data_IF_003661184299
#
_entry.id   IF_003661184299
#
_cell.length_a   1.000
_cell.length_b   1.000
_cell.length_c   1.000
_cell.angle_alpha   90.00
_cell.angle_beta   90.00
_cell.angle_gamma   90.00
#
_symmetry.space_group_name_H-M   'P 1'
#
loop_
_entity.id
_entity.type
_entity.pdbx_description
1 polymer ?
#
# COMPACT_ATOMS: atom_id res chain seq x y z
N UNK A 1 2.22 8.73 -7.95
CA UNK A 1 1.27 9.46 -7.73
C UNK A 1 1.35 10.37 -6.02
N UNK A 2 1.02 11.51 -5.77
CA UNK A 2 0.51 11.93 -4.87
C UNK A 2 -0.21 11.32 -3.93
N UNK A 3 -1.09 10.14 -3.92
CA UNK A 3 -1.89 9.41 -2.91
C UNK A 3 -0.31 8.48 -2.65
N UNK A 4 -0.29 7.66 -3.59
CA UNK A 4 1.35 6.52 -3.08
C UNK A 4 2.08 7.27 -2.22
N UNK A 5 2.80 8.86 -1.97
CA UNK A 5 3.39 9.57 -1.57
C UNK A 5 2.55 9.47 -0.06
N UNK A 6 1.58 9.48 0.49
CA UNK A 6 1.00 9.37 1.26
C UNK A 6 0.92 7.88 2.42
N UNK A 7 0.86 6.97 1.06
CA UNK A 7 0.56 5.67 1.50
C UNK A 7 1.78 5.24 2.25
N UNK A 8 2.89 5.49 1.54
CA UNK A 8 4.62 5.98 1.95
C UNK A 8 4.59 6.27 3.21
N UNK A 9 4.15 6.99 3.41
CA UNK A 9 4.23 7.67 5.41
C UNK A 9 2.79 6.82 6.03
N UNK A 10 2.10 6.71 5.76
CA UNK A 10 1.49 5.90 6.60
C UNK A 10 1.85 4.20 6.58
N UNK A 11 2.18 3.32 5.68
CA UNK A 11 3.07 2.45 5.38
C UNK A 11 4.53 2.30 6.47
N UNK A 12 5.29 3.47 6.67
CA UNK A 12 6.54 3.41 7.33
C UNK A 12 6.03 3.98 9.11
N UNK A 13 4.95 4.46 8.89
CA UNK A 13 4.75 4.72 10.59
C UNK A 13 4.61 3.24 11.46
N UNK A 14 4.53 2.19 10.85
CA UNK A 14 4.58 0.59 10.81
C UNK A 14 5.65 0.13 11.00
N UNK A 15 6.93 0.96 10.51
CA UNK A 15 8.29 0.27 10.32
C UNK A 15 8.85 0.21 11.37
N UNK A 16 9.35 2.00 11.65
CA UNK A 16 9.70 2.82 12.50
C UNK A 16 9.66 1.99 13.92
N UNK A 17 10.87 2.18 14.50
CA UNK A 17 10.71 1.75 16.17
C UNK A 17 9.91 2.68 16.83
N UNK A 18 9.50 1.92 17.97
CA UNK A 18 8.28 2.46 18.55
C UNK A 18 8.80 3.69 20.01
N UNK A 19 8.42 4.70 20.03
CA UNK A 19 9.03 6.26 20.64
C UNK A 19 9.81 6.84 20.11
N UNK A 20 9.99 6.71 19.04
CA UNK A 20 10.78 7.88 18.00
C UNK A 20 9.74 8.56 17.90
N UNK A 21 10.73 10.02 17.64
CA UNK A 21 9.72 11.34 17.53
C UNK A 21 8.71 11.30 16.72
N UNK A 22 9.02 10.50 15.45
CA UNK A 22 8.47 10.59 14.12
C UNK A 22 7.36 9.66 14.44
N UNK A 23 7.53 8.62 15.26
CA UNK A 23 6.20 7.78 14.98
C UNK A 23 5.34 8.72 16.21
N UNK A 24 5.82 9.39 17.48
CA UNK A 24 4.90 10.19 18.38
C UNK A 24 4.07 11.17 17.46
N UNK A 25 4.56 11.99 16.61
CA UNK A 25 3.86 13.04 15.70
C UNK A 25 3.39 12.01 14.42
N UNK A 26 3.38 10.63 13.99
CA UNK A 26 2.38 10.15 12.98
C UNK A 26 1.41 9.55 13.55
N UNK A 27 1.38 8.62 14.18
CA UNK A 27 0.59 7.61 14.60
C UNK A 27 -1.09 8.43 15.52
N UNK A 28 -0.64 9.41 16.06
CA UNK A 28 -2.42 10.58 15.86
C UNK A 28 -3.10 10.50 15.18
N UNK A 29 -2.46 10.81 13.76
CA UNK A 29 -3.07 11.37 12.20
C UNK A 29 -2.69 10.58 11.33
N UNK A 30 -2.46 9.14 11.80
CA UNK A 30 -2.44 7.45 10.54
C UNK A 30 -3.25 7.86 10.13
N UNK A 31 -4.52 7.23 11.20
CA UNK A 31 -6.27 7.35 10.49
C UNK A 31 -6.62 8.33 9.36
N UNK A 32 -6.05 9.48 9.62
CA UNK A 32 -6.46 10.67 8.73
C UNK A 32 -6.05 10.53 7.92
N UNK A 33 -4.50 10.46 7.27
CA UNK A 33 -3.67 10.02 6.10
C UNK A 33 -4.31 9.17 5.30
N UNK A 34 -4.46 7.72 6.08
CA UNK A 34 -5.44 6.78 5.46
C UNK A 34 -6.12 7.14 4.39
N UNK A 35 -7.26 7.83 5.18
CA UNK A 35 -8.54 8.56 4.75
C UNK A 35 -8.28 8.96 3.58
N UNK A 36 -7.32 10.02 3.35
CA UNK A 36 -7.10 11.20 2.96
C UNK A 36 -6.11 10.48 1.58
N UNK A 37 -5.63 9.95 1.75
CA UNK A 37 -4.53 8.55 0.51
C UNK A 37 -5.71 7.49 -0.21
N UNK A 38 -7.13 7.43 0.20
CA UNK A 38 -8.36 6.57 -0.05
C UNK A 38 -8.72 7.29 -1.17
N UNK A 39 -8.91 8.30 -0.79
CA UNK A 39 -10.00 9.06 -1.40
C UNK A 39 -9.16 9.78 -2.22
N UNK A 40 -7.88 9.88 -2.65
CA UNK A 40 -7.03 10.45 -3.70
C UNK A 40 -6.98 8.88 -4.33
N UNK A 41 -6.55 8.00 -3.99
CA UNK A 41 -6.44 6.91 -4.65
C UNK A 41 -8.14 6.42 -5.33
N UNK A 42 -9.26 6.87 -4.90
CA UNK A 42 -10.27 6.78 -5.59
C UNK A 42 -10.49 8.11 -6.47
N UNK A 43 -9.99 9.22 -6.51
CA UNK A 43 -9.81 9.99 -7.50
C UNK A 43 -9.03 9.99 -8.78
N UNK A 44 -7.89 8.91 -7.84
CA UNK A 44 -6.65 8.93 -9.52
C UNK A 44 -7.57 7.74 -10.23
N UNK A 45 -8.15 6.94 -9.22
CA UNK A 45 -9.15 5.58 -10.41
C UNK A 45 -9.81 5.88 -11.27
N UNK A 46 -10.27 7.39 -11.15
CA UNK A 46 -11.62 7.81 -11.28
C UNK A 46 -11.14 8.70 -12.85
N UNK A 47 -10.01 9.56 -12.56
CA UNK A 47 -9.69 10.51 -13.26
C UNK A 47 -8.90 9.52 -14.49
N UNK A 48 -8.19 8.33 -14.04
CA UNK A 48 -6.95 7.65 -14.91
C UNK A 48 -7.22 6.29 -15.37
N UNK A 49 -8.08 5.90 -14.50
CA UNK A 49 -8.40 4.19 -14.69
C UNK A 49 -9.62 4.08 -15.28
N UNK A 50 -10.52 4.91 -15.19
CA UNK A 50 -12.05 4.57 -15.50
C UNK A 50 -11.70 3.81 -17.09
N UNK A 51 -11.17 4.57 -18.11
CA UNK A 51 -11.12 3.91 -19.23
C UNK A 51 -10.62 2.29 -19.59
N UNK A 52 -9.29 2.43 -18.79
CA UNK A 52 -8.64 1.18 -18.74
C UNK A 52 -9.63 -0.19 -18.22
N UNK A 53 -10.14 0.17 -16.99
CA UNK A 53 -11.88 -0.72 -16.32
C UNK A 53 -12.73 -1.18 -17.17
N UNK A 54 -13.03 0.05 -17.95
CA UNK A 54 -14.35 -0.08 -19.07
C UNK A 54 -13.13 -0.79 -20.50
N UNK A 55 -12.01 -0.50 -21.00
CA UNK A 55 -11.90 -1.35 -21.92
C UNK A 55 -11.49 -3.16 -21.56
N UNK A 56 -11.03 -3.12 -20.37
CA UNK A 56 -10.38 -4.58 -19.41
C UNK A 56 -11.92 -5.82 -19.84
N UNK A 57 -13.03 -4.75 -19.91
CA UNK A 57 -13.98 -5.77 -19.98
C UNK A 57 -15.05 -5.83 -20.96
N UNK A 58 -14.78 -4.99 -21.85
CA UNK A 58 -15.15 -4.61 -23.40
C UNK A 58 -14.62 -4.67 -24.53
N UNK A 59 -13.45 -4.27 -24.18
CA UNK A 59 -12.22 -4.45 -25.56
C UNK A 59 -10.72 -5.22 -25.14
N UNK A 60 -11.03 -5.72 -24.28
CA UNK A 60 -9.43 -6.30 -23.92
C UNK A 60 -8.16 -6.93 -24.40
N UNK A 61 -8.89 -7.11 -26.01
CA UNK A 61 -7.64 -7.36 -26.66
C UNK A 61 -7.09 -5.56 -27.56
N UNK A 62 -7.57 -5.06 -27.11
CA UNK A 62 -6.94 -3.37 -27.26
C UNK A 62 -6.31 -2.86 -25.97
N UNK A 63 -6.20 -3.75 -25.24
CA UNK A 63 -4.84 -3.55 -23.80
C UNK A 63 -3.64 -4.43 -24.14
N UNK A 64 -2.52 -4.08 -23.96
CA UNK A 64 -1.23 -4.43 -23.85
C UNK A 64 -1.54 -5.74 -22.78
N UNK A 65 -0.51 -7.05 -22.56
CA UNK A 65 -0.83 -7.80 -21.55
C UNK A 65 -0.57 -7.41 -19.71
N UNK A 66 0.78 -6.52 -19.74
CA UNK A 66 0.63 -5.52 -18.62
C UNK A 66 -0.29 -4.82 -18.39
N UNK A 67 -0.71 -3.91 -19.04
CA UNK A 67 -2.15 -3.03 -18.96
C UNK A 67 -3.44 -4.14 -18.29
N UNK A 68 -3.78 -4.89 -18.82
CA UNK A 68 -4.61 -6.09 -18.16
C UNK A 68 -4.21 -6.46 -16.98
N UNK A 69 -3.00 -6.93 -16.96
CA UNK A 69 -2.11 -7.00 -14.98
C UNK A 69 -2.87 -6.32 -14.22
N UNK A 70 -2.16 -4.68 -14.82
CA UNK A 70 -2.38 -3.58 -14.09
C UNK A 70 -3.87 -3.07 -13.80
N UNK A 71 -4.76 -3.18 -14.45
CA UNK A 71 -6.32 -3.04 -14.05
C UNK A 71 -6.88 -4.19 -13.22
N UNK A 72 -6.02 -5.70 -13.30
CA UNK A 72 -7.01 -6.49 -12.97
C UNK A 72 -6.51 -6.38 -11.18
N UNK A 73 -4.67 -6.06 -11.33
CA UNK A 73 -4.40 -5.63 -9.50
C UNK A 73 -5.19 -4.85 -9.04
N UNK A 74 -5.77 -3.28 -9.90
CA UNK A 74 -6.25 -2.00 -9.33
C UNK A 74 -7.51 -2.77 -9.28
N UNK A 75 -7.83 -3.78 -9.39
CA UNK A 75 -9.76 -4.43 -9.18
C UNK A 75 -9.15 -4.83 -7.64
N UNK A 76 -8.28 -5.90 -7.61
CA UNK A 76 -7.94 -6.36 -5.99
C UNK A 76 -7.33 -5.08 -4.85
N UNK A 77 -6.67 -4.46 -5.52
CA UNK A 77 -6.72 -3.05 -4.42
C UNK A 77 -7.54 -2.51 -4.16
N UNK A 78 -8.67 -1.91 -4.80
CA UNK A 78 -9.71 -1.54 -4.66
C UNK A 78 -10.85 -1.80 -3.48
N UNK A 79 -10.87 -3.09 -3.61
CA UNK A 79 -11.72 -4.50 -2.73
C UNK A 79 -11.21 -5.03 -1.48
N UNK A 80 -9.21 -4.43 -1.43
CA UNK A 80 -9.00 -4.59 -0.31
C UNK A 80 -9.03 -2.95 0.96
N UNK A 81 -9.01 -1.91 -0.41
CA UNK A 81 -8.77 -0.55 0.15
C UNK A 81 -9.84 -0.44 0.82
N UNK A 82 -11.19 -0.29 0.59
CA UNK A 82 -12.68 -0.10 0.91
C UNK A 82 -12.86 -0.66 2.47
N UNK A 83 -12.35 -1.75 2.79
CA UNK A 83 -12.83 -2.24 4.32
C UNK A 83 -11.57 -1.71 5.07
N UNK A 84 -10.45 -1.56 4.40
CA UNK A 84 -9.50 -0.79 5.09
C UNK A 84 -10.02 1.00 5.51
N UNK A 85 -10.38 1.33 4.75
CA UNK A 85 -10.71 2.69 4.30
C UNK A 85 -12.15 2.97 5.65
N UNK A 86 -12.85 2.46 5.30
CA UNK A 86 -14.55 2.25 6.14
C UNK A 86 -13.89 2.25 7.57
N UNK A 87 -12.76 1.25 7.87
CA UNK A 87 -12.11 0.67 9.53
C UNK A 87 -11.18 2.02 10.05
N UNK A 88 -10.93 3.28 8.84
CA UNK A 88 -10.14 3.94 9.72
C UNK A 88 -10.76 4.87 9.83
N UNK A 89 -12.04 5.40 9.87
CA UNK A 89 -13.02 5.72 10.90
C UNK A 89 -13.12 5.79 12.29
N UNK A 90 -12.75 6.61 12.88
CA UNK A 90 -13.02 6.63 14.32
C UNK A 90 -13.98 5.52 15.08
N UNK A 91 -15.68 6.60 14.36
CA UNK A 91 -17.11 5.90 14.71
C UNK A 91 -16.80 4.75 14.75
N UNK A 92 -16.36 3.90 13.41
CA UNK A 92 -16.54 2.22 12.71
C UNK A 92 -15.89 1.44 13.52
N UNK A 93 -14.17 1.87 14.25
CA UNK A 93 -13.39 1.33 14.71
C UNK A 93 -13.89 0.83 15.77
N UNK A 94 -14.53 2.72 16.47
CA UNK A 94 -14.60 2.24 18.22
C UNK A 94 -16.28 0.98 17.76
N UNK A 95 -16.91 0.94 17.25
CA UNK A 95 -17.94 -0.74 17.07
C UNK A 95 -17.22 -1.93 17.27
N UNK A 96 -16.11 -1.69 16.73
CA UNK A 96 -15.21 -3.40 16.37
C UNK A 96 -14.34 -3.80 17.19
N UNK A 97 -14.38 -5.08 17.44
CA UNK A 97 -13.57 -5.99 18.37
C UNK A 97 -12.19 -5.42 17.88
N UNK A 98 -10.99 -5.76 19.23
CA UNK A 98 -9.82 -4.98 18.60
C UNK A 98 -9.07 -6.40 17.72
N UNK A 99 -9.84 -7.39 17.97
CA UNK A 99 -9.09 -8.89 17.37
C UNK A 99 -9.03 -8.61 15.72
N UNK A 100 -10.87 -8.41 15.91
CA UNK A 100 -10.89 -8.31 14.25
C UNK A 100 -10.40 -6.69 13.47
N UNK A 101 -10.43 -6.13 14.68
CA UNK A 101 -9.81 -4.69 13.78
C UNK A 101 -8.28 -4.66 13.37
N UNK A 102 -7.52 -5.65 13.86
CA UNK A 102 -6.21 -5.78 14.10
C UNK A 102 -5.82 -6.96 13.09
N UNK A 103 -6.55 -7.75 12.38
CA UNK A 103 -6.62 -8.56 11.41
C UNK A 103 -6.93 -7.94 10.22
N UNK A 104 -7.99 -7.34 9.96
CA UNK A 104 -8.40 -6.48 8.76
C UNK A 104 -7.40 -5.69 8.77
N UNK A 105 -6.53 -4.58 9.54
CA UNK A 105 -6.06 -4.09 9.62
C UNK A 105 -4.07 -4.67 8.61
N UNK A 106 -4.33 -6.23 8.85
CA UNK A 106 -3.58 -6.91 8.27
C UNK A 106 -3.18 -7.13 7.04
N UNK A 107 -4.57 -6.74 6.30
CA UNK A 107 -4.49 -6.79 5.28
C UNK A 107 -3.70 -5.83 4.35
N UNK A 108 -3.51 -4.61 5.05
CA UNK A 108 -2.79 -3.35 4.60
C UNK A 108 -1.32 -3.98 4.51
N UNK A 109 -0.29 -4.59 4.78
CA UNK A 109 0.49 -5.60 4.43
C UNK A 109 0.30 -6.14 2.50
N UNK A 110 -0.61 -6.93 1.99
CA UNK A 110 -1.14 -7.02 1.08
C UNK A 110 -0.95 -6.19 -0.38
N UNK A 111 -2.36 -5.07 0.58
CA UNK A 111 -2.53 -3.72 0.09
C UNK A 111 -1.44 -3.30 -0.64
N UNK A 112 0.26 -3.48 0.15
CA UNK A 112 1.43 -1.99 0.13
C UNK A 112 1.91 -3.09 -1.12
N UNK A 113 2.06 -4.19 -0.57
CA UNK A 113 2.93 -5.65 -1.65
C UNK A 113 2.32 -5.13 -3.43
N UNK A 114 1.13 -4.93 -3.51
CA UNK A 114 -0.14 -4.95 -4.59
C UNK A 114 0.23 -3.54 -5.05
N UNK A 115 0.34 -2.31 -4.51
CA UNK A 115 0.63 -1.13 -4.98
C UNK A 115 2.11 -0.93 -5.80
N UNK A 116 2.86 -1.82 -4.99
CA UNK A 116 4.51 -2.05 -5.52
C UNK A 116 3.96 -2.68 -6.95
N UNK A 117 3.58 -3.84 -6.86
CA UNK A 117 3.09 -4.73 -8.33
C UNK A 117 2.47 -4.13 -9.60
N UNK A 118 1.78 -3.05 -9.05
CA UNK A 118 0.69 -2.49 -9.88
C UNK A 118 1.68 -1.32 -10.72
N UNK A 119 2.16 -0.54 -9.46
CA UNK A 119 3.38 0.35 -10.55
C UNK A 119 3.98 -0.39 -11.55
N UNK A 120 4.74 -1.29 -10.70
CA UNK A 120 5.74 -2.11 -11.84
C UNK A 120 5.44 -2.57 -12.74
N UNK A 121 4.19 -3.23 -13.14
CA UNK A 121 3.71 -3.58 -14.44
C UNK A 121 3.13 -2.64 -14.96
N UNK A 122 3.21 -0.83 -15.14
CA UNK A 122 2.82 0.24 -15.72
C UNK A 122 4.20 0.48 -16.12
N UNK A 123 4.96 0.77 -15.09
CA UNK A 123 6.55 1.27 -15.50
C UNK A 123 7.38 0.50 -15.57
N UNK A 124 7.69 -0.71 -15.67
CA UNK A 124 8.93 -1.46 -16.38
C UNK A 124 8.99 -1.44 -17.65
N UNK A 125 7.47 -1.68 -18.22
CA UNK A 125 7.62 -1.68 -19.95
C UNK A 125 7.81 -0.32 -20.67
N UNK A 126 7.81 0.63 -20.15
CA UNK A 126 8.13 2.16 -20.44
C UNK A 126 9.62 2.03 -20.14
N UNK A 127 9.84 1.54 -19.11
CA UNK A 127 11.77 2.24 -18.56
C UNK A 127 12.46 1.17 -19.17
N UNK A 128 11.67 -0.42 -19.70
CA UNK A 128 12.60 -0.84 -20.70
C UNK A 128 12.91 -0.25 -22.53
N UNK A 129 12.16 0.42 -22.61
CA UNK A 129 11.96 1.63 -24.19
C UNK A 129 13.19 2.45 -23.87
N UNK A 130 13.81 2.65 -22.74
CA UNK A 130 15.30 3.54 -22.54
C UNK A 130 14.70 5.18 -21.94
N UNK A 131 13.10 4.80 -21.27
CA UNK A 131 12.57 6.48 -20.88
C UNK A 131 13.32 6.54 -19.61
N UNK A 132 14.59 7.56 -19.67
CA UNK A 132 15.40 7.46 -18.33
C UNK A 132 14.27 8.13 -17.52
N UNK A 133 13.92 8.78 -17.41
CA UNK A 133 12.34 9.59 -16.28
C UNK A 133 11.76 7.79 -15.67
N UNK A 134 11.21 7.19 -16.26
CA UNK A 134 10.72 6.09 -15.94
C UNK A 134 11.95 5.05 -15.49
N UNK A 135 12.89 5.43 -15.49
CA UNK A 135 14.16 4.15 -15.03
C UNK A 135 14.32 4.96 -13.69
N UNK A 136 14.28 5.93 -13.76
CA UNK A 136 14.32 6.72 -12.41
C UNK A 136 13.26 6.37 -11.32
N UNK A 137 12.05 6.47 -11.83
CA UNK A 137 10.86 6.20 -10.97
C UNK A 137 10.83 4.57 -10.58
N UNK A 138 11.47 3.62 -11.59
CA UNK A 138 11.69 2.01 -10.88
C UNK A 138 12.63 1.86 -9.96
N UNK A 139 13.96 2.64 -9.86
CA UNK A 139 14.62 2.99 -8.71
C UNK A 139 14.11 3.06 -7.42
N UNK A 140 13.44 4.28 -7.25
CA UNK A 140 12.59 5.02 -6.16
C UNK A 140 11.81 4.30 -5.46
N UNK A 141 10.96 3.78 -6.38
CA UNK A 141 10.02 3.05 -5.84
C UNK A 141 10.41 1.62 -4.89
N UNK A 142 11.72 1.12 -5.89
CA UNK A 142 11.83 0.08 -5.44
C UNK A 142 12.83 0.02 -4.06
N UNK A 143 13.40 1.00 -3.97
CA UNK A 143 14.41 1.16 -2.93
C UNK A 143 13.30 1.33 -1.59
N UNK A 144 12.46 2.54 -2.19
CA UNK A 144 10.96 2.69 -1.01
C UNK A 144 10.58 1.73 -0.84
N UNK A 145 9.94 0.45 -1.45
CA UNK A 145 9.14 -0.77 -0.94
C UNK A 145 10.21 -1.70 -0.31
N UNK A 146 11.55 -1.78 -1.16
CA UNK A 146 12.14 -2.85 -0.73
C UNK A 146 12.35 -2.63 0.87
N UNK A 147 13.35 -1.38 1.11
CA UNK A 147 13.59 -0.86 2.52
C UNK A 147 12.48 -0.42 3.69
N UNK A 148 11.22 -0.93 2.93
CA UNK A 148 10.39 -0.76 4.18
C UNK A 148 9.74 -2.41 4.26
N UNK A 149 9.74 -3.39 3.45
CA UNK A 149 10.22 -4.53 3.69
C UNK A 149 11.37 -5.15 4.71
N UNK A 150 12.30 -4.97 4.53
CA UNK A 150 13.28 -5.34 5.38
C UNK A 150 13.16 -4.75 6.75
N UNK A 151 12.61 -3.38 6.61
CA UNK A 151 12.06 -2.99 7.93
C UNK A 151 11.27 -3.59 9.00
N UNK A 152 9.84 -4.12 8.33
CA UNK A 152 9.08 -4.91 8.92
C UNK A 152 9.26 -5.99 9.43
N UNK A 153 10.14 -6.86 8.30
CA UNK A 153 10.86 -7.92 8.68
C UNK A 153 11.74 -8.12 9.64
N UNK A 154 12.92 -7.52 9.76
CA UNK A 154 13.43 -6.91 10.78
C UNK A 154 12.62 -6.55 12.41
N UNK A 155 11.97 -5.97 12.22
CA UNK A 155 10.95 -5.75 13.46
C UNK A 155 10.28 -7.22 13.72
N UNK A 156 9.30 -7.87 13.15
CA UNK A 156 8.86 -8.72 13.48
C UNK A 156 9.92 -10.12 14.13
N UNK A 157 10.91 -9.96 13.47
CA UNK A 157 11.65 -11.06 13.78
C UNK A 157 12.29 -10.80 15.29
N UNK A 158 12.95 -10.01 15.49
CA UNK A 158 13.32 -9.07 16.87
C UNK A 158 12.01 -9.34 17.81
N UNK A 159 10.93 -9.13 17.26
CA UNK A 159 9.90 -8.95 18.46
C UNK A 159 9.36 -10.43 18.96
N UNK A 160 9.81 -11.38 17.90
CA UNK A 160 9.51 -12.85 18.40
C UNK A 160 10.15 -13.84 18.85
N UNK A 161 11.97 -13.34 18.48
CA UNK A 161 12.98 -13.35 19.36
C UNK A 161 12.92 -13.19 21.01
N UNK A 162 12.62 -11.58 21.00
CA UNK A 162 12.17 -11.69 22.57
C UNK A 162 11.03 -11.79 23.14
N UNK A 163 9.84 -12.78 22.67
CA UNK A 163 8.96 -13.38 22.80
C UNK A 163 9.24 -14.78 23.64
N UNK A 164 10.15 -15.42 22.49
CA UNK A 164 11.07 -16.43 23.07
C UNK A 164 11.18 -16.62 24.31
N UNK A 165 12.33 -15.58 24.28
CA UNK A 165 13.31 -15.39 25.85
C UNK A 165 12.47 -15.23 26.73
N UNK A 166 11.32 -14.53 26.95
CA UNK A 166 10.32 -14.10 27.85
C UNK A 166 9.63 -15.67 28.66
N UNK A 167 9.34 -16.27 27.61
CA UNK A 167 8.79 -17.54 27.84
C UNK A 167 10.04 -18.89 28.59
N UNK A 168 11.31 -18.59 28.70
CA UNK A 168 12.28 -19.65 28.56
C UNK A 168 12.92 -19.36 30.28
N UNK A 169 12.32 -17.59 30.33
CA UNK A 169 13.02 -17.31 31.84
C UNK A 169 11.75 -17.59 32.73
#
# INVERSE_FOLDING_TARGET
>A
TFATSIFVIVMYTGAFKNGSKFIKFLMPIRGELSIIASILTLAHNISFGRNHFVNLFTAPETMSSNMKAAAGVSIILIAIMIPLFITSFPMIRKKMKAKTWKSLQRTAYLFYALIYVHVMLIMVPVALSKNTTYIINVAVYSIVFITYAVMRIKKYLTKKSSAKLRQAS
#
